data_IF_585313102043
#
_entry.id   IF_585313102043
#
_cell.length_a   1.000
_cell.length_b   1.000
_cell.length_c   1.000
_cell.angle_alpha   90.00
_cell.angle_beta   90.00
_cell.angle_gamma   90.00
#
_symmetry.space_group_name_H-M   'P 1'
#
loop_
_entity.id
_entity.type
_entity.pdbx_description
1 polymer ?
#
# COMPACT_ATOMS: atom_id res chain seq x y z
N UNK A 1 -8.82 -12.47 16.94
CA UNK A 1 -7.68 -12.87 16.15
C UNK A 1 -7.75 -12.10 15.20
N UNK A 2 -6.78 -11.04 14.75
CA UNK A 2 -6.46 -10.47 13.09
C UNK A 2 -4.86 -10.77 12.88
N UNK A 3 -4.98 -11.49 11.77
CA UNK A 3 -3.97 -11.55 10.85
C UNK A 3 -3.40 -10.13 10.03
N UNK A 4 -2.40 -10.02 9.96
CA UNK A 4 -1.72 -9.19 9.37
C UNK A 4 -0.06 -9.73 7.74
N UNK A 5 -0.89 -9.91 6.60
CA UNK A 5 0.48 -10.56 5.72
C UNK A 5 0.71 -9.45 5.28
N UNK A 6 2.37 -9.28 5.08
CA UNK A 6 2.92 -8.88 3.88
C UNK A 6 4.22 -9.71 2.85
N UNK A 7 4.09 -9.66 1.63
CA UNK A 7 5.26 -10.04 0.86
C UNK A 7 5.09 -9.55 -0.05
N UNK A 8 6.39 -10.84 -0.66
CA UNK A 8 7.37 -10.10 -2.04
C UNK A 8 7.20 -11.54 -2.55
N UNK A 9 7.45 -10.71 -4.13
CA UNK A 9 7.84 -11.38 -5.63
C UNK A 9 9.08 -11.03 -6.25
N UNK A 10 9.74 -12.05 -6.63
CA UNK A 10 11.27 -11.44 -7.41
C UNK A 10 10.97 -11.70 -8.55
N UNK A 11 11.23 -11.19 -9.33
CA UNK A 11 10.80 -11.14 -11.10
C UNK A 11 12.22 -10.86 -11.48
N UNK A 12 12.08 -11.73 -12.70
CA UNK A 12 14.01 -11.39 -13.58
C UNK A 12 14.87 -10.58 -13.12
N UNK A 13 15.25 -11.20 -12.14
CA UNK A 13 16.57 -9.99 -11.03
C UNK A 13 17.63 -11.02 -10.92
N UNK A 14 18.61 -10.58 -10.81
CA UNK A 14 19.66 -11.09 -10.12
C UNK A 14 20.02 -11.37 -9.04
N UNK A 15 20.21 -12.44 -8.13
CA UNK A 15 19.90 -12.63 -7.18
C UNK A 15 21.25 -13.96 -6.20
N UNK A 16 21.63 -14.27 -4.79
CA UNK A 16 22.47 -14.96 -4.63
C UNK A 16 20.63 -16.41 -4.47
N UNK A 17 22.00 -17.46 -4.21
CA UNK A 17 21.38 -18.62 -4.07
C UNK A 17 20.50 -18.88 -2.74
N UNK A 18 20.66 -18.45 -2.05
CA UNK A 18 20.12 -18.27 -0.83
C UNK A 18 18.85 -17.40 -0.23
N UNK A 19 18.60 -16.52 -1.59
CA UNK A 19 17.13 -15.52 -1.87
C UNK A 19 16.09 -16.24 -2.04
N UNK A 20 15.13 -16.16 -1.82
CA UNK A 20 14.16 -16.73 -2.14
C UNK A 20 13.35 -16.15 -3.26
N UNK A 21 12.82 -16.60 -4.05
CA UNK A 21 11.99 -16.27 -5.18
C UNK A 21 10.50 -15.10 -4.54
N UNK A 22 10.32 -16.20 -3.28
CA UNK A 22 8.92 -15.18 -2.54
C UNK A 22 9.20 -15.39 -1.21
N UNK A 23 8.38 -14.47 -0.77
CA UNK A 23 8.71 -14.21 1.10
C UNK A 23 7.31 -14.12 1.29
N UNK A 24 6.69 -14.60 2.58
CA UNK A 24 5.52 -14.15 3.04
C UNK A 24 6.21 -13.93 4.71
N UNK A 25 5.50 -12.88 5.09
CA UNK A 25 5.69 -12.32 6.89
C UNK A 25 4.21 -11.88 7.40
N UNK A 26 4.17 -12.57 8.43
CA UNK A 26 2.73 -12.59 9.09
C UNK A 26 3.18 -11.93 10.60
N UNK A 27 2.20 -10.93 11.08
CA UNK A 27 1.89 -10.34 12.15
C UNK A 27 0.47 -10.99 12.74
N UNK A 28 0.13 -11.50 13.80
CA UNK A 28 -1.24 -11.93 14.07
C UNK A 28 -1.37 -10.73 15.65
N UNK A 29 -2.35 -10.19 15.71
CA UNK A 29 -2.72 -9.45 16.93
C UNK A 29 -3.96 -10.31 17.69
N UNK A 30 -4.00 -9.96 19.21
CA UNK A 30 -5.20 -10.15 19.45
C UNK A 30 -5.99 -9.20 19.60
N UNK A 31 -7.45 -8.78 18.99
CA UNK A 31 -7.76 -6.78 19.03
C UNK A 31 -9.27 -7.70 19.70
N UNK A 32 -9.43 -6.83 20.91
CA UNK A 32 -10.74 -6.91 21.95
C UNK A 32 -11.45 -5.52 21.69
N UNK A 33 -11.06 -4.40 20.95
CA UNK A 33 -11.79 -3.52 20.57
C UNK A 33 -11.76 -2.90 19.20
N UNK A 34 -12.89 -1.92 18.86
CA UNK A 34 -12.92 -1.70 17.66
C UNK A 34 -11.84 -0.68 17.45
N UNK A 35 -11.20 0.28 18.56
CA UNK A 35 -10.64 1.10 18.77
C UNK A 35 -8.80 0.22 17.96
N UNK A 36 -8.61 -0.56 18.51
CA UNK A 36 -7.28 -1.32 18.12
C UNK A 36 -7.95 -2.04 16.82
N UNK A 37 -8.79 -2.04 15.99
CA UNK A 37 -9.07 -2.61 14.52
C UNK A 37 -8.85 -1.28 13.34
N UNK A 38 -8.88 0.04 13.77
CA UNK A 38 -8.68 1.02 13.29
C UNK A 38 -6.98 1.55 13.05
N UNK A 39 -6.21 0.36 14.19
CA UNK A 39 -5.14 0.29 13.78
C UNK A 39 -4.24 -0.61 13.20
N UNK A 40 -4.86 -1.75 12.14
CA UNK A 40 -4.59 -2.86 11.78
C UNK A 40 -4.21 -2.08 10.21
N UNK A 41 -5.00 -1.48 9.49
CA UNK A 41 -4.58 -1.07 8.41
C UNK A 41 -2.89 0.00 8.33
N UNK A 42 -2.89 0.37 9.25
CA UNK A 42 -1.47 1.50 9.64
C UNK A 42 -0.21 -0.36 9.56
N UNK A 43 -0.40 -0.94 10.96
CA UNK A 43 0.15 -1.44 11.22
C UNK A 43 0.33 -2.57 9.67
N UNK A 44 -0.47 -2.84 9.01
CA UNK A 44 -0.06 -3.49 7.70
C UNK A 44 0.87 -3.20 6.68
N UNK A 45 0.73 -1.11 6.82
CA UNK A 45 1.08 -0.84 5.53
C UNK A 45 2.94 -0.52 6.25
N UNK A 46 3.03 -0.36 7.84
CA UNK A 46 3.90 -1.06 8.41
C UNK A 46 5.02 -1.87 8.21
N UNK A 47 4.55 -3.15 7.95
CA UNK A 47 5.00 -4.42 7.54
C UNK A 47 5.41 -4.49 6.59
N UNK A 48 4.67 -3.92 5.73
CA UNK A 48 4.65 -3.81 3.74
C UNK A 48 6.41 -2.96 4.03
N UNK A 49 6.28 -1.17 4.53
CA UNK A 49 7.63 -0.93 3.90
C UNK A 49 8.87 -1.82 5.01
N UNK A 50 8.49 -2.63 6.06
CA UNK A 50 9.68 -3.36 6.96
C UNK A 50 10.25 -4.50 5.69
N UNK A 51 9.54 -4.98 4.92
CA UNK A 51 9.66 -5.97 3.90
C UNK A 51 10.71 -4.72 2.91
N UNK A 52 9.51 -3.84 2.57
CA UNK A 52 10.59 -3.33 1.43
C UNK A 52 12.07 -2.70 1.91
N UNK A 53 12.08 -2.06 3.27
CA UNK A 53 13.35 -1.90 3.58
C UNK A 53 14.53 -3.11 3.84
N UNK A 54 13.74 -4.25 3.95
CA UNK A 54 14.63 -5.59 3.76
C UNK A 54 15.39 -6.07 2.41
N UNK A 55 14.29 -6.06 1.46
CA UNK A 55 14.58 -6.18 0.13
C UNK A 55 15.46 -4.98 -0.29
N UNK A 56 15.19 -3.26 -0.06
CA UNK A 56 16.45 -2.65 0.04
C UNK A 56 17.74 -2.93 0.42
N UNK A 57 17.93 -3.36 1.85
CA UNK A 57 19.21 -4.18 2.53
C UNK A 57 19.31 -4.76 1.41
N UNK A 58 19.23 -6.05 1.12
CA UNK A 58 20.00 -6.84 0.37
C UNK A 58 20.66 -6.25 -1.00
N UNK A 59 20.04 -5.18 -1.86
CA UNK A 59 20.27 -4.45 -3.03
C UNK A 59 21.72 -4.04 -2.36
N UNK A 60 21.49 -3.34 -1.03
CA UNK A 60 23.15 -2.22 -0.61
C UNK A 60 23.73 -3.36 -0.36
N UNK A 61 23.38 -4.54 0.14
CA UNK A 61 24.46 -5.51 0.47
C UNK A 61 24.92 -6.58 -1.18
N UNK A 62 24.31 -5.71 -2.25
CA UNK A 62 24.59 -6.40 -3.65
C UNK A 62 24.66 -7.70 -3.94
N UNK A 63 23.33 -8.72 -2.74
CA UNK A 63 22.56 -9.77 -3.08
C UNK A 63 21.53 -10.00 -4.06
N UNK A 64 20.93 -8.83 -4.00
CA UNK A 64 19.95 -8.64 -4.93
C UNK A 64 19.82 -7.64 -5.76
N UNK A 65 19.96 -7.58 -7.15
CA UNK A 65 19.52 -6.46 -7.97
C UNK A 65 18.61 -6.54 -8.57
N UNK A 66 17.80 -5.34 -8.71
CA UNK A 66 16.49 -4.86 -9.15
C UNK A 66 16.74 -3.40 -10.17
N UNK A 67 16.03 -3.24 -10.93
CA UNK A 67 16.12 -2.07 -11.21
C UNK A 67 14.91 -0.75 -10.72
N UNK A 68 13.93 -2.00 -10.00
CA UNK A 68 11.99 -1.66 -9.43
C UNK A 68 11.58 -2.65 -8.70
N UNK A 69 11.04 -1.40 -7.63
CA UNK A 69 10.25 -1.80 -6.34
C UNK A 69 8.94 -1.59 -6.87
N UNK A 70 7.76 -2.78 -7.04
CA UNK A 70 6.38 -2.39 -7.43
C UNK A 70 5.45 -2.38 -6.00
N UNK A 71 4.69 -1.54 -5.47
CA UNK A 71 3.92 -1.90 -4.44
C UNK A 71 2.30 -2.06 -4.91
N UNK A 72 1.60 -2.66 -3.65
CA UNK A 72 0.10 -2.44 -4.15
C UNK A 72 -0.01 -1.50 -3.24
N UNK A 73 -0.93 -0.74 -3.25
CA UNK A 73 -1.40 0.44 -2.92
C UNK A 73 -0.08 1.83 -3.19
N UNK A 74 -0.21 2.82 -2.10
CA UNK A 74 0.04 4.22 -1.83
C UNK A 74 2.08 3.51 -1.68
N UNK A 75 2.52 4.92 -1.93
CA UNK A 75 4.23 4.97 -1.71
C UNK A 75 3.96 5.18 -0.68
N UNK A 76 3.26 6.57 -0.06
CA UNK A 76 2.91 7.09 1.30
C UNK A 76 1.58 6.73 1.84
N UNK A 77 1.58 6.33 2.52
CA UNK A 77 -0.28 6.34 3.54
C UNK A 77 -0.37 7.53 3.59
N UNK A 78 -1.45 7.65 2.54
CA UNK A 78 -2.25 9.48 3.05
C UNK A 78 -2.78 9.52 4.30
N UNK A 79 -2.89 8.82 5.56
CA UNK A 79 -2.91 9.09 6.84
C UNK A 79 -1.73 10.00 7.09
N UNK A 80 -0.24 9.78 6.93
CA UNK A 80 0.93 10.40 6.90
C UNK A 80 1.02 11.47 6.08
N UNK A 81 0.31 12.00 5.15
CA UNK A 81 0.05 13.02 4.29
C UNK A 81 -0.75 14.50 4.78
N UNK A 82 -1.67 14.36 5.79
CA UNK A 82 -2.86 14.76 5.67
C UNK A 82 -2.57 15.06 6.99
N UNK A 83 -2.01 14.53 7.78
CA UNK A 83 -1.52 14.82 9.46
C UNK A 83 -0.58 15.77 10.16
N UNK A 84 -0.78 16.48 10.98
CA UNK A 84 0.35 17.18 11.86
C UNK A 84 1.26 16.00 12.43
N UNK A 85 2.35 17.19 12.17
CA UNK A 85 3.76 16.34 13.22
C UNK A 85 3.55 15.91 14.41
N UNK A 86 2.48 17.37 15.46
CA UNK A 86 2.09 16.80 17.04
C UNK A 86 1.00 15.25 16.96
N UNK A 87 0.28 15.05 15.95
CA UNK A 87 -0.41 14.00 15.73
C UNK A 87 0.05 12.37 15.87
N UNK A 88 1.71 13.29 14.41
CA UNK A 88 2.10 11.87 14.36
C UNK A 88 3.02 11.13 15.68
N UNK A 89 3.46 12.35 16.02
CA UNK A 89 4.89 11.99 17.39
C UNK A 89 4.12 11.71 18.78
N UNK A 90 2.40 11.75 18.43
CA UNK A 90 1.87 11.28 19.20
C UNK A 90 1.37 9.96 19.60
N UNK A 91 1.54 9.24 18.41
CA UNK A 91 0.79 8.26 17.60
C UNK A 91 1.89 7.16 17.94
N UNK A 92 2.81 6.53 18.49
CA UNK A 92 3.65 5.44 18.23
C UNK A 92 3.49 4.68 17.14
N UNK A 93 2.37 4.16 16.35
CA UNK A 93 2.56 3.50 15.75
C UNK A 93 2.67 4.26 13.74
N UNK A 94 1.79 5.43 14.10
CA UNK A 94 1.98 6.96 13.09
C UNK A 94 3.53 6.82 12.56
N UNK A 95 4.40 6.87 13.87
CA UNK A 95 5.57 7.67 14.30
C UNK A 95 6.28 7.04 13.71
N UNK A 96 6.14 5.32 14.29
CA UNK A 96 7.18 4.54 13.60
C UNK A 96 6.40 4.01 12.13
N UNK A 97 5.55 3.67 11.19
CA UNK A 97 5.29 3.88 10.23
C UNK A 97 5.71 5.28 9.38
N UNK A 98 6.14 6.53 9.79
CA UNK A 98 6.48 7.96 8.91
C UNK A 98 7.94 7.52 8.99
N UNK A 99 8.57 7.36 9.98
CA UNK A 99 10.37 7.12 10.73
C UNK A 99 10.35 5.66 9.09
N UNK A 100 9.44 4.96 8.96
CA UNK A 100 10.06 3.57 8.71
C UNK A 100 9.49 4.27 6.86
N UNK A 101 8.45 4.45 6.25
CA UNK A 101 8.31 5.33 5.04
C UNK A 101 9.57 6.07 4.67
N UNK A 102 9.77 6.97 5.18
CA UNK A 102 11.08 7.75 5.17
C UNK A 102 12.71 7.23 5.08
N UNK A 103 12.59 5.84 5.71
CA UNK A 103 13.67 5.61 5.44
C UNK A 103 13.82 4.20 4.34
N UNK A 104 12.61 3.86 3.99
CA UNK A 104 12.07 2.94 2.90
C UNK A 104 12.65 4.17 1.51
N UNK A 105 11.88 5.19 1.69
CA UNK A 105 12.29 6.24 0.06
C UNK A 105 14.33 6.27 0.01
N UNK A 106 14.40 6.77 1.34
CA UNK A 106 16.15 7.72 1.42
C UNK A 106 16.39 5.88 0.61
N UNK A 107 16.94 4.71 1.50
CA UNK A 107 16.99 3.51 0.98
C UNK A 107 17.04 3.22 -0.71
N UNK A 108 15.50 3.92 -0.84
CA UNK A 108 15.75 3.20 -2.85
C UNK A 108 15.83 4.68 -3.56
N UNK A 109 16.55 5.70 -3.27
CA UNK A 109 17.19 6.83 -3.42
C UNK A 109 18.61 6.59 -3.49
N UNK A 110 19.34 5.92 -2.46
CA UNK A 110 20.78 5.75 -2.07
C UNK A 110 21.26 4.82 -3.39
N UNK A 111 20.29 3.76 -3.21
CA UNK A 111 20.70 2.68 -4.62
C UNK A 111 19.98 2.81 -5.72
N UNK A 112 19.31 3.93 -5.83
CA UNK A 112 18.85 4.17 -7.72
C UNK A 112 17.70 3.45 -8.13
N UNK A 113 17.10 2.65 -7.16
CA UNK A 113 15.67 1.95 -7.03
C UNK A 113 14.69 2.63 -7.48
N UNK A 114 13.71 2.42 -8.55
CA UNK A 114 12.60 3.28 -8.69
C UNK A 114 11.78 2.69 -8.01
N UNK A 115 10.82 3.09 -6.90
CA UNK A 115 9.89 2.91 -6.70
C UNK A 115 8.50 2.92 -7.25
N UNK A 116 7.49 1.93 -7.07
CA UNK A 116 5.84 2.26 -7.82
C UNK A 116 5.23 1.92 -7.08
N UNK A 117 4.12 2.70 -6.72
CA UNK A 117 3.27 2.06 -6.35
C UNK A 117 1.72 2.11 -6.93
N UNK A 118 1.28 1.18 -7.42
CA UNK A 118 -0.06 0.74 -7.83
C UNK A 118 -1.49 0.78 -7.36
N UNK A 119 -2.39 2.07 -7.57
CA UNK A 119 -3.49 2.24 -6.18
C UNK A 119 -4.56 1.75 -7.07
N UNK A 120 -4.94 0.94 -7.15
CA UNK A 120 -6.04 -0.04 -7.71
C UNK A 120 -7.58 0.56 -7.50
N UNK A 121 -7.51 1.08 -6.09
CA UNK A 121 -9.00 1.97 -5.40
C UNK A 121 -8.42 3.35 -5.20
N UNK A 122 -8.62 4.00 -6.00
CA UNK A 122 -8.37 5.87 -5.60
C UNK A 122 -9.76 6.28 -5.44
N UNK A 123 -9.61 6.75 -4.53
CA UNK A 123 -11.04 7.58 -3.90
C UNK A 123 -10.63 8.95 -3.73
N UNK A 124 -9.36 9.23 -4.58
CA UNK A 124 -9.07 10.67 -4.41
C UNK A 124 -9.71 11.58 -5.48
N UNK A 125 -9.11 13.00 -5.26
CA UNK A 125 -9.87 13.69 -5.79
C UNK A 125 -8.52 14.76 -6.77
N UNK A 126 -7.26 14.23 -6.02
CA UNK A 126 -6.40 15.07 -6.67
C UNK A 126 -6.31 15.56 -8.01
N UNK A 127 -7.39 15.38 -8.85
CA UNK A 127 -7.36 15.92 -10.51
C UNK A 127 -7.83 17.52 -10.41
N UNK A 128 -8.64 17.43 -9.30
CA UNK A 128 -9.38 18.65 -8.51
C UNK A 128 -8.43 20.03 -8.88
N UNK A 129 -7.18 19.72 -9.16
CA UNK A 129 -5.92 21.03 -8.61
C UNK A 129 -6.15 21.57 -10.40
N UNK A 130 -6.23 20.67 -11.47
CA UNK A 130 -6.29 20.65 -12.95
C UNK A 130 -7.69 21.98 -12.88
N UNK A 131 -8.55 21.91 -12.49
CA UNK A 131 -9.90 22.87 -12.11
C UNK A 131 -10.08 23.82 -11.07
N UNK A 132 -9.28 23.66 -10.17
CA UNK A 132 -9.27 24.84 -8.79
C UNK A 132 -10.39 24.69 -7.79
N UNK A 133 -11.16 23.94 -8.01
CA UNK A 133 -12.39 23.57 -7.50
C UNK A 133 -12.44 21.51 -7.43
N UNK A 134 -12.99 21.07 -6.14
CA UNK A 134 -13.38 19.66 -6.18
C UNK A 134 -14.00 19.16 -7.21
N UNK A 135 -13.82 18.19 -8.44
CA UNK A 135 -14.71 17.59 -8.77
C UNK A 135 -15.14 16.58 -8.48
N UNK A 136 -17.03 16.28 -9.23
CA UNK A 136 -17.81 14.99 -8.77
C UNK A 136 -16.86 13.83 -8.90
N UNK A 137 -16.27 13.56 -9.71
CA UNK A 137 -15.62 12.47 -10.20
C UNK A 137 -14.41 12.30 -9.13
N UNK A 138 -13.98 10.61 -9.22
CA UNK A 138 -12.63 10.63 -8.25
C UNK A 138 -11.87 10.73 -9.62
N UNK A 139 -10.44 10.66 -9.05
CA UNK A 139 -9.24 10.62 -9.90
C UNK A 139 -9.45 9.44 -11.18
N UNK A 140 -9.93 8.29 -10.64
CA UNK A 140 -9.41 6.79 -11.42
C UNK A 140 -10.95 7.12 -12.50
N UNK A 141 -12.19 7.66 -11.86
CA UNK A 141 -13.04 7.57 -12.80
C UNK A 141 -12.97 8.49 -13.58
N UNK A 142 -12.54 9.78 -13.49
CA UNK A 142 -12.13 11.07 -14.63
C UNK A 142 -11.38 10.35 -15.80
N UNK A 143 -10.34 9.94 -15.13
CA UNK A 143 -9.12 9.72 -15.89
C UNK A 143 -9.31 8.30 -16.79
N UNK A 144 -10.43 7.51 -16.11
CA UNK A 144 -10.48 6.42 -17.37
C UNK A 144 -11.55 6.83 -18.41
N UNK A 145 -12.62 8.10 -18.64
CA UNK A 145 -13.14 8.41 -19.36
C UNK A 145 -12.07 9.73 -20.23
N UNK A 146 -11.12 10.18 -19.89
CA UNK A 146 -10.32 11.32 -20.54
C UNK A 146 -9.10 11.14 -21.14
N UNK A 147 -8.58 9.47 -20.97
CA UNK A 147 -7.39 8.95 -21.32
C UNK A 147 -8.05 7.79 -22.80
N UNK A 148 -7.04 7.58 -23.81
CA UNK A 148 -7.66 6.39 -24.89
C UNK A 148 -6.21 5.51 -24.35
N UNK A 149 -6.69 4.17 -24.52
CA UNK A 149 -5.91 3.22 -24.60
C UNK A 149 -4.03 3.89 -25.09
N UNK A 150 -2.96 2.97 -24.83
CA UNK A 150 -1.68 3.57 -24.87
C UNK A 150 -0.97 4.90 -24.02
N UNK A 151 -2.30 5.78 -23.88
CA UNK A 151 -2.06 7.47 -23.15
C UNK A 151 -1.86 7.15 -21.67
N UNK A 152 -0.95 7.95 -21.18
CA UNK A 152 -0.55 8.29 -20.03
C UNK A 152 -0.83 10.18 -19.99
N UNK A 153 -1.11 10.12 -18.70
CA UNK A 153 -1.19 11.75 -18.16
C UNK A 153 0.07 11.47 -17.02
N UNK A 154 0.60 12.94 -16.94
CA UNK A 154 1.18 12.86 -15.20
C UNK A 154 0.77 13.98 -14.61
N UNK A 155 0.25 13.86 -13.46
CA UNK A 155 -0.25 14.72 -12.89
C UNK A 155 0.65 16.02 -12.05
N UNK A 156 1.81 15.41 -11.59
CA UNK A 156 3.11 16.04 -11.30
C UNK A 156 3.47 15.68 -9.71
N UNK A 157 4.29 16.29 -9.08
CA UNK A 157 5.05 15.89 -7.80
C UNK A 157 3.49 16.39 -6.83
N UNK A 158 3.82 15.43 -5.43
CA UNK A 158 3.02 15.42 -4.37
C UNK A 158 3.37 17.28 -3.84
N UNK A 159 4.96 17.68 -3.71
CA UNK A 159 5.25 18.59 -3.51
C UNK A 159 4.49 19.99 -4.48
N UNK A 160 3.21 20.11 -5.63
CA UNK A 160 3.02 20.80 -6.22
C UNK A 160 1.54 20.60 -6.29
N UNK A 161 1.12 19.36 -6.12
CA UNK A 161 0.04 18.97 -5.99
C UNK A 161 -0.73 19.18 -4.86
N UNK A 162 -0.01 18.45 -3.52
CA UNK A 162 -0.85 18.32 -2.36
C UNK A 162 -0.89 19.42 -1.71
N UNK A 163 -0.53 20.72 -1.60
CA UNK A 163 -0.62 22.10 -1.08
C UNK A 163 -1.47 22.89 -1.79
N UNK A 164 -1.85 22.85 -3.33
CA UNK A 164 -3.36 22.98 -4.11
C UNK A 164 -4.57 22.37 -3.82
N UNK A 165 -3.92 20.87 -4.03
CA UNK A 165 -5.36 19.99 -3.09
C UNK A 165 -6.21 20.51 -1.63
N UNK A 166 -5.25 20.45 -0.97
CA UNK A 166 -5.47 20.84 0.44
C UNK A 166 -6.21 22.31 0.67
N UNK A 167 -5.90 23.15 -0.15
CA UNK A 167 -6.74 24.30 -0.28
C UNK A 167 -8.03 24.65 -1.05
N UNK A 168 -7.83 23.62 -1.76
CA UNK A 168 -9.57 23.54 -2.59
C UNK A 168 -10.04 22.82 -1.34
N UNK A 169 -9.83 21.77 -0.82
CA UNK A 169 -10.34 20.58 0.40
C UNK A 169 -10.76 21.79 1.43
N UNK A 170 -9.97 22.86 1.82
CA UNK A 170 -10.52 23.85 2.73
C UNK A 170 -11.24 25.46 2.05
N UNK A 171 -11.25 25.24 1.00
CA UNK A 171 -12.25 26.52 0.42
C UNK A 171 -13.88 26.06 0.43
N UNK A 172 -13.78 24.41 -0.01
CA UNK A 172 -14.74 24.45 0.01
C UNK A 172 -15.50 23.63 1.34
N UNK A 173 -15.21 23.87 2.17
CA UNK A 173 -15.51 23.06 3.73
C UNK A 173 -15.19 21.69 4.05
N UNK A 174 -14.97 21.26 3.47
CA UNK A 174 -14.41 19.09 3.24
C UNK A 174 -13.34 18.94 3.78
N UNK A 175 -12.43 20.23 4.38
CA UNK A 175 -11.29 19.86 5.53
C UNK A 175 -11.21 21.27 6.23
N UNK A 176 -10.54 21.02 7.60
CA UNK A 176 -9.95 22.13 8.09
C UNK A 176 -9.18 22.86 7.30
N UNK A 177 -10.01 24.71 7.42
CA UNK A 177 -9.01 25.66 6.82
C UNK A 177 -6.95 25.47 7.02
N UNK A 178 -6.69 24.79 8.39
CA UNK A 178 -5.40 24.56 8.44
C UNK A 178 -4.88 23.52 7.85
N UNK A 179 -5.24 22.70 6.90
CA UNK A 179 -4.83 21.95 5.68
C UNK A 179 -3.83 22.31 4.76
N UNK A 180 -3.91 23.15 4.14
CA UNK A 180 -3.14 23.97 3.63
C UNK A 180 -1.41 24.03 4.72
N UNK A 181 -1.44 24.09 5.76
CA UNK A 181 0.01 24.75 6.55
C UNK A 181 0.28 23.03 7.17
N UNK A 182 -0.97 21.70 7.53
CA UNK A 182 -0.38 21.02 7.69
C UNK A 182 0.53 20.75 7.05
N UNK A 183 -0.32 20.47 5.46
CA UNK A 183 0.54 19.70 4.15
C UNK A 183 1.95 20.03 4.19
N UNK A 184 2.14 21.48 4.42
CA UNK A 184 3.25 22.22 3.76
C UNK A 184 3.92 21.73 4.86
N UNK A 185 4.10 22.07 6.38
CA UNK A 185 4.95 21.76 7.12
C UNK A 185 5.43 20.10 7.23
N UNK A 186 4.12 19.30 6.50
CA UNK A 186 4.75 17.79 6.53
C UNK A 186 5.91 17.62 4.81
N UNK A 187 5.40 18.17 4.24
CA UNK A 187 6.61 18.58 3.15
C UNK A 187 7.85 19.06 3.34
N UNK A 188 7.58 20.29 4.15
CA UNK A 188 9.42 20.43 4.80
C UNK A 188 9.97 19.53 5.58
N UNK A 189 9.21 18.88 6.61
CA UNK A 189 9.69 17.90 7.57
C UNK A 189 10.07 16.52 6.91
N UNK A 190 9.67 16.35 5.97
CA UNK A 190 9.57 14.33 4.80
C UNK A 190 9.78 15.31 3.39
N UNK A 191 10.85 16.34 2.88
CA UNK A 191 11.18 16.15 1.62
C UNK A 191 11.08 15.34 0.56
N UNK A 192 11.28 14.51 1.07
CA UNK A 192 11.18 13.02 0.47
C UNK A 192 10.15 12.87 -0.31
N UNK A 193 8.82 12.87 0.31
CA UNK A 193 7.72 12.75 -0.03
C UNK A 193 7.10 13.52 -0.93
N UNK A 194 7.90 15.37 -1.03
CA UNK A 194 7.48 15.35 -2.52
C UNK A 194 7.72 15.33 -3.46
N UNK A 195 8.90 14.84 -3.48
CA UNK A 195 9.40 13.67 -4.79
C UNK A 195 8.63 12.65 -5.62
N UNK A 196 7.52 12.25 -4.74
CA UNK A 196 6.62 11.65 -5.28
C UNK A 196 5.81 11.88 -6.84
N UNK A 197 5.51 11.45 -7.79
CA UNK A 197 5.10 11.58 -9.21
C UNK A 197 3.56 11.10 -9.12
N UNK A 198 2.68 11.46 -9.32
CA UNK A 198 1.25 11.12 -9.70
C UNK A 198 1.38 10.98 -10.88
N UNK A 199 1.04 9.72 -11.85
CA UNK A 199 0.38 9.64 -12.92
C UNK A 199 -0.67 8.59 -13.03
N UNK A 200 -1.09 8.40 -14.18
CA UNK A 200 -2.57 7.81 -14.44
C UNK A 200 -2.10 6.89 -16.46
N UNK A 201 -2.11 5.68 -16.33
CA UNK A 201 -2.40 5.45 -17.88
C UNK A 201 -3.12 4.79 -18.04
N UNK A 202 -3.68 4.28 -19.21
CA UNK A 202 -4.82 3.21 -20.17
C UNK A 202 -4.41 2.24 -20.42
N UNK A 203 -4.05 0.94 -19.71
CA UNK A 203 -3.47 -0.01 -20.58
C UNK A 203 -4.07 -0.58 -22.62
N UNK A 204 -2.97 -0.78 -22.79
CA UNK A 204 -3.06 -0.70 -24.27
C UNK A 204 -3.54 -1.70 -24.63
N UNK A 205 -3.79 -3.39 -23.78
CA UNK A 205 -4.56 -3.60 -24.15
C UNK A 205 -6.16 -3.67 -23.79
N UNK A 206 -7.18 -4.50 -24.46
CA UNK A 206 -8.85 -4.32 -24.58
C UNK A 206 -9.02 -5.10 -22.77
N UNK A 207 -9.43 -4.16 -21.83
CA UNK A 207 -9.95 -5.17 -20.64
C UNK A 207 -11.25 -4.66 -20.42
N UNK A 208 -11.95 -5.79 -20.03
CA UNK A 208 -13.54 -5.37 -19.72
C UNK A 208 -14.10 -4.26 -19.02
N UNK A 209 -13.43 -3.79 -17.88
CA UNK A 209 -13.60 -2.16 -17.61
C UNK A 209 -12.99 -1.02 -18.24
N UNK A 210 -11.92 -1.51 -19.25
CA UNK A 210 -11.74 0.04 -19.93
C UNK A 210 -11.41 1.06 -18.73
N UNK A 211 -10.61 0.75 -17.21
CA UNK A 211 -9.77 1.58 -16.19
C UNK A 211 -8.72 2.80 -16.53
N UNK A 212 -8.65 3.30 -16.59
CA UNK A 212 -7.26 3.93 -15.78
C UNK A 212 -6.37 3.44 -14.32
N UNK A 213 -5.41 2.99 -14.70
CA UNK A 213 -4.55 2.61 -13.32
C UNK A 213 -3.67 3.82 -13.15
N UNK A 214 -4.07 4.17 -11.71
CA UNK A 214 -3.15 5.26 -11.37
C UNK A 214 -1.80 4.71 -10.51
N UNK A 215 -0.72 5.40 -10.60
CA UNK A 215 0.44 5.03 -10.52
C UNK A 215 0.61 6.35 -9.46
N UNK A 216 1.70 6.13 -8.23
CA UNK A 216 3.06 6.86 -7.76
C UNK A 216 4.26 5.97 -7.91
N UNK A 217 5.52 7.13 -8.17
CA UNK A 217 6.28 6.97 -8.77
C UNK A 217 7.25 7.67 -8.09
N UNK A 218 8.44 7.22 -7.59
CA UNK A 218 9.53 7.81 -7.12
C UNK A 218 10.93 7.46 -7.18
N UNK A 219 11.96 8.52 -7.06
CA UNK A 219 13.16 8.06 -8.20
C UNK A 219 13.52 8.04 -9.07
N UNK A 220 12.45 9.00 -10.37
CA UNK A 220 12.56 8.92 -11.44
C UNK A 220 13.35 10.59 -11.61
N UNK A 221 14.66 10.55 -12.49
CA UNK A 221 15.15 12.29 -13.02
C UNK A 221 14.47 12.71 -13.79
N UNK A 222 13.74 12.02 -14.94
CA UNK A 222 13.16 12.38 -16.20
C UNK A 222 12.01 12.29 -16.60
N UNK A 223 11.12 12.51 -17.69
CA UNK A 223 10.36 12.15 -18.25
C UNK A 223 10.35 11.12 -18.99
N UNK A 224 11.49 10.80 -19.78
CA UNK A 224 11.94 9.70 -20.67
C UNK A 224 11.69 8.89 -19.66
N UNK A 225 12.23 9.11 -18.48
CA UNK A 225 12.08 7.34 -17.45
C UNK A 225 11.46 7.23 -16.48
N UNK A 226 10.14 8.07 -16.38
CA UNK A 226 8.75 8.14 -16.29
C UNK A 226 8.23 6.97 -17.23
N UNK A 227 8.26 7.26 -18.63
CA UNK A 227 7.35 6.96 -19.80
C UNK A 227 7.76 5.65 -19.70
N UNK A 228 9.37 4.83 -19.75
CA UNK A 228 9.69 3.53 -19.82
C UNK A 228 9.20 2.62 -18.12
N UNK A 229 8.64 3.39 -16.99
CA UNK A 229 8.38 3.02 -16.24
C UNK A 229 6.75 2.62 -16.79
N UNK A 230 6.11 3.36 -17.29
CA UNK A 230 4.61 3.38 -17.46
C UNK A 230 4.22 2.45 -19.03
N UNK A 231 5.25 2.22 -19.42
CA UNK A 231 5.61 1.64 -20.87
C UNK A 231 6.20 0.09 -20.05
N UNK A 232 6.70 0.16 -19.55
CA UNK A 232 7.10 -1.46 -18.80
C UNK A 232 6.04 -2.12 -17.87
N UNK A 233 4.86 -1.30 -16.74
CA UNK A 233 3.53 -1.72 -16.33
C UNK A 233 2.58 -2.15 -17.34
N UNK A 234 2.68 -1.15 -18.46
CA UNK A 234 1.48 -1.29 -19.66
C UNK A 234 2.04 -3.04 -20.49
N UNK A 235 3.46 -2.92 -20.37
CA UNK A 235 3.32 -4.70 -20.98
C UNK A 235 2.99 -5.84 -19.85
N UNK A 236 3.13 -5.29 -19.02
CA UNK A 236 2.93 -6.22 -17.83
C UNK A 236 1.34 -6.47 -16.97
N UNK A 237 0.90 -5.72 -17.87
CA UNK A 237 -0.57 -5.24 -17.91
C UNK A 237 -1.58 -7.38 -17.78
N UNK A 238 -2.01 -7.82 -16.58
CA UNK A 238 -3.25 -8.59 -16.98
C UNK A 238 -4.68 -8.42 -17.60
N UNK A 239 -5.25 -8.76 -18.72
CA UNK A 239 -5.99 -8.82 -19.10
C UNK A 239 -7.21 -8.99 -18.38
N UNK A 240 -7.14 -10.01 -17.59
CA UNK A 240 -8.22 -9.86 -16.82
C UNK A 240 -8.68 -8.81 -15.85
N UNK A 241 -7.67 -7.90 -15.31
CA UNK A 241 -7.64 -7.14 -13.79
C UNK A 241 -7.21 -6.25 -14.55
N UNK A 242 -6.56 -5.76 -15.53
CA UNK A 242 -6.01 -4.21 -16.20
C UNK A 242 -5.29 -4.11 -15.14
N UNK A 243 -4.79 -4.81 -14.66
CA UNK A 243 -3.55 -3.94 -13.30
C UNK A 243 -1.93 -4.87 -13.94
N UNK A 244 -1.22 -3.99 -13.52
CA UNK A 244 0.30 -4.96 -13.87
C UNK A 244 0.17 -6.68 -13.16
N UNK A 245 0.69 -7.74 -13.31
CA UNK A 245 0.20 -8.98 -12.90
C UNK A 245 1.33 -9.02 -11.83
N UNK A 246 2.62 -8.76 -11.40
CA UNK A 246 3.22 -8.97 -10.42
C UNK A 246 2.67 -8.18 -9.45
N UNK A 247 1.32 -7.39 -9.51
CA UNK A 247 0.57 -6.81 -8.28
C UNK A 247 -0.79 -7.88 -7.85
N UNK A 248 -1.22 -8.27 -9.13
CA UNK A 248 -1.95 -9.92 -9.30
C UNK A 248 -1.37 -10.51 -8.08
N UNK A 249 -0.24 -11.28 -8.59
CA UNK A 249 0.20 -12.31 -7.50
C UNK A 249 0.60 -12.09 -6.48
N UNK A 250 0.80 -11.22 -6.62
CA UNK A 250 1.68 -10.81 -4.78
C UNK A 250 -0.13 -10.88 -4.07
N UNK A 251 -1.34 -9.39 -4.41
CA UNK A 251 -2.70 -10.24 -3.90
C UNK A 251 -2.86 -11.89 -3.75
N UNK A 252 -2.92 -12.80 -4.75
CA UNK A 252 -3.34 -13.89 -4.41
C UNK A 252 -1.71 -14.42 -2.97
N UNK A 253 -0.81 -14.35 -3.36
CA UNK A 253 0.36 -14.61 -2.77
C UNK A 253 0.10 -14.73 -0.79
N UNK A 254 -0.59 -13.37 -0.63
CA UNK A 254 -0.72 -12.73 0.53
C UNK A 254 -2.25 -13.26 1.05
N UNK A 255 -3.23 -13.45 0.57
CA UNK A 255 -4.76 -14.23 0.76
C UNK A 255 -4.84 -14.95 1.71
N UNK A 256 -4.89 -14.23 2.76
CA UNK A 256 -4.79 -14.73 4.27
C UNK A 256 -6.24 -15.50 4.36
N UNK A 257 -6.54 -16.38 3.69
CA UNK A 257 -7.76 -17.36 3.95
C UNK A 257 -8.37 -17.94 5.46
N UNK A 258 -9.46 -17.53 5.60
CA UNK A 258 -10.28 -17.71 6.86
C UNK A 258 -10.04 -18.87 7.24
N UNK A 259 -9.89 -20.32 6.43
CA UNK A 259 -9.11 -21.83 6.92
C UNK A 259 -7.62 -21.04 7.52
N UNK A 260 -6.91 -20.35 7.13
CA UNK A 260 -5.73 -20.10 8.19
C UNK A 260 -5.64 -19.61 9.24
N UNK A 261 -6.69 -18.34 9.31
CA UNK A 261 -6.70 -17.81 10.73
C UNK A 261 -6.72 -19.22 11.80
N UNK A 262 -8.43 -20.16 11.07
CA UNK A 262 -8.55 -20.98 12.15
C UNK A 262 -7.25 -22.30 12.69
N UNK A 263 -6.30 -22.41 11.53
CA UNK A 263 -5.51 -23.44 12.09
C UNK A 263 -4.94 -22.60 12.79
N UNK A 264 -4.32 -21.45 12.58
CA UNK A 264 -3.67 -20.71 13.80
C UNK A 264 -4.60 -20.60 14.93
N UNK A 265 -5.64 -20.38 14.88
CA UNK A 265 -6.31 -20.40 16.61
C UNK A 265 -6.28 -20.99 17.12
N UNK A 266 -6.49 -22.62 16.85
CA UNK A 266 -6.37 -23.79 16.66
C UNK A 266 -4.92 -24.05 17.73
N UNK A 267 -3.60 -23.78 16.87
CA UNK A 267 -2.58 -24.16 17.21
C UNK A 267 -2.20 -23.10 18.68
N UNK A 268 -2.81 -21.90 18.81
CA UNK A 268 -3.10 -20.85 19.89
C UNK A 268 -3.16 -21.64 21.08
N UNK A 269 -4.90 -22.58 20.74
CA UNK A 269 -5.32 -22.79 21.82
C UNK A 269 -4.51 -24.24 22.24
N UNK A 270 -4.38 -24.75 21.39
CA UNK A 270 -3.35 -25.98 21.71
C UNK A 270 -2.33 -25.71 22.72
N UNK A 271 -1.61 -24.72 22.23
CA UNK A 271 -0.05 -24.68 22.96
C UNK A 271 -0.93 -23.72 24.39
N UNK A 272 -1.99 -22.95 24.23
CA UNK A 272 -2.13 -22.66 25.72
C UNK A 272 -2.72 -23.37 26.73
N UNK A 273 -3.55 -24.65 26.27
CA UNK A 273 -4.05 -25.64 27.26
C UNK A 273 -2.91 -26.43 27.32
N UNK A 274 -1.81 -27.03 26.84
CA UNK A 274 -0.34 -26.99 27.45
C UNK A 274 -0.02 -26.57 28.08
N UNK A 275 -0.10 -25.22 28.31
CA UNK A 275 1.22 -24.44 29.38
C UNK A 275 0.10 -24.01 30.55
N UNK A 276 -1.09 -24.52 30.74
CA UNK A 276 -1.92 -23.27 31.54
C UNK A 276 -3.30 -24.72 32.02
N UNK A 277 -3.13 -25.66 31.37
CA UNK A 277 -4.10 -26.76 31.66
C UNK A 277 -5.45 -26.61 30.69
N UNK A 278 -6.04 -27.80 31.25
CA UNK A 278 -7.46 -28.01 29.99
C UNK A 278 -8.67 -26.86 30.37
N UNK A 279 -8.61 -26.31 31.36
CA UNK A 279 -9.37 -25.08 31.63
C UNK A 279 -9.51 -24.21 30.57
N UNK A 280 -8.77 -23.98 30.32
CA UNK A 280 -8.73 -22.47 29.02
C UNK A 280 -9.38 -23.21 28.13
N UNK A 281 -9.50 -24.48 27.39
CA UNK A 281 -10.46 -24.62 26.04
C UNK A 281 -11.80 -24.15 26.67
N UNK A 282 -12.62 -24.29 27.76
CA UNK A 282 -13.60 -23.92 27.95
C UNK A 282 -13.83 -22.07 28.75
N UNK A 283 -12.71 -21.45 28.24
CA UNK A 283 -12.36 -19.56 28.43
C UNK A 283 -12.18 -19.51 27.13
N UNK A 284 -11.51 -20.12 26.32
CA UNK A 284 -11.66 -19.51 24.96
C UNK A 284 -12.90 -20.35 23.86
N UNK A 285 -13.65 -20.95 24.28
CA UNK A 285 -14.51 -21.36 23.83
C UNK A 285 -16.10 -20.25 23.81
N UNK A 286 -15.70 -19.80 24.54
CA UNK A 286 -16.55 -18.33 24.66
C UNK A 286 -16.71 -17.55 23.36
N UNK A 287 -16.43 -18.01 22.59
CA UNK A 287 -16.37 -17.15 21.04
C UNK A 287 -17.92 -17.61 20.46
N UNK A 288 -19.21 -16.68 20.42
CA UNK A 288 -20.19 -17.20 19.86
C UNK A 288 -20.42 -18.58 18.85
N UNK A 289 -20.44 -19.60 19.08
CA UNK A 289 -20.61 -20.67 18.56
C UNK A 289 -21.44 -20.49 16.95
N UNK A 290 -22.59 -19.57 17.08
CA UNK A 290 -23.41 -19.33 15.70
C UNK A 290 -22.43 -17.92 14.85
N UNK A 291 -21.11 -17.78 15.16
CA UNK A 291 -20.02 -17.13 14.21
C UNK A 291 -19.02 -18.13 13.53
N UNK A 292 -19.38 -19.19 14.10
CA UNK A 292 -18.35 -20.21 14.02
C UNK A 292 -18.15 -20.58 12.57
N UNK A 293 -19.72 -20.46 11.56
CA UNK A 293 -19.60 -21.22 10.44
C UNK A 293 -19.26 -19.92 9.76
N UNK A 294 -18.91 -18.93 9.89
CA UNK A 294 -18.20 -17.88 8.96
C UNK A 294 -16.74 -18.35 8.64
N UNK A 295 -16.00 -19.52 9.92
CA UNK A 295 -14.79 -19.67 9.70
C UNK A 295 -14.94 -20.90 9.34
N UNK A 296 -15.58 -22.38 9.41
CA UNK A 296 -15.18 -23.59 9.09
C UNK A 296 -16.25 -23.68 7.75
N UNK A 297 -15.89 -24.51 6.84
CA UNK A 297 -16.37 -24.82 5.97
C UNK A 297 -17.45 -25.51 6.03
N UNK A 298 -18.91 -25.43 5.27
CA UNK A 298 -20.31 -26.67 5.35
C UNK A 298 -19.05 -27.74 4.92
N UNK A 299 -19.47 -29.12 5.92
CA UNK A 299 -19.00 -30.43 5.57
C UNK A 299 -19.71 -30.70 4.48
N UNK A 300 -19.74 -30.52 2.95
CA UNK A 300 -20.63 -31.18 2.08
C UNK A 300 -20.62 -32.83 2.62
N UNK A 301 -22.03 -32.83 2.70
CA UNK A 301 -22.34 -34.34 3.34
C UNK A 301 -22.60 -35.03 1.74
#
# INVERSE_FOLDING_TARGET
LIGIVAGYHIFNARKDDNIKCRGVFARLFFVDSEEARKKIPLAAKLLEKKVGIRLLGMVSDRKLDIAMLLLDGEIIPYQLLFKSHKTISSSRLLYRLDTAVTKFLKMARENNIVVVGVVKRSYSHLTSILHGRLLPLNDKALMSIILKRQEYMVLGKFRDILPTYARILASEGRAPSKLPQIVAERLDARPEYGGVVVAFYKPSIAVSYNQAVRIEVYGVNSENELERVVALLDGMTNPATGLPAPVDLIDELIRFESRSLELVRRRIVSELVTRLGPTITTLLSHTNPEKRYLYEPRRRV
#
